data_IF_727797181528
#
_entry.id   IF_727797181528
#
_cell.length_a   1.000
_cell.length_b   1.000
_cell.length_c   1.000
_cell.angle_alpha   90.00
_cell.angle_beta   90.00
_cell.angle_gamma   90.00
#
_symmetry.space_group_name_H-M   'P 1'
#
loop_
_entity.id
_entity.type
_entity.pdbx_description
1 polymer ?
#
# COMPACT_ATOMS: atom_id res chain seq x y z
N UNK A 1 -2.58 23.13 2.22
CA UNK A 1 -3.68 23.25 0.75
C UNK A 1 -5.11 23.63 1.34
N UNK A 2 -5.94 24.24 0.61
CA UNK A 2 -6.81 24.73 1.04
C UNK A 2 -7.91 23.63 0.55
N UNK A 3 -9.11 23.58 1.41
CA UNK A 3 -9.71 22.63 0.99
C UNK A 3 -10.70 22.86 -0.27
N UNK A 4 -10.67 23.56 -1.12
CA UNK A 4 -11.48 24.26 -2.43
C UNK A 4 -10.03 23.54 -3.30
N UNK A 5 -8.69 23.81 -3.14
CA UNK A 5 -7.67 23.11 -3.65
C UNK A 5 -7.81 21.60 -3.75
N UNK A 6 -8.03 21.27 -2.44
CA UNK A 6 -8.12 19.57 -2.30
C UNK A 6 -9.01 18.96 -2.91
N UNK A 7 -10.25 19.27 -2.97
CA UNK A 7 -11.37 19.00 -3.70
C UNK A 7 -11.16 19.18 -4.65
N UNK A 8 -11.08 19.93 -5.52
CA UNK A 8 -10.65 20.62 -7.65
C UNK A 8 -9.81 19.42 -7.41
N UNK A 9 -8.37 19.04 -6.63
CA UNK A 9 -7.67 17.85 -6.88
C UNK A 9 -8.28 16.69 -7.12
N UNK A 10 -8.69 16.32 -6.34
CA UNK A 10 -9.27 14.86 -5.90
C UNK A 10 -10.65 15.00 -7.10
N UNK A 11 -11.58 15.61 -7.34
CA UNK A 11 -12.43 16.12 -8.54
C UNK A 11 -11.69 15.81 -9.37
N UNK A 12 -10.51 16.10 -10.19
CA UNK A 12 -9.91 15.68 -11.50
C UNK A 12 -9.08 14.75 -11.44
N UNK A 13 -9.04 14.29 -10.68
CA UNK A 13 -8.27 12.96 -10.79
C UNK A 13 -8.79 12.03 -11.79
N UNK A 14 -7.90 11.71 -12.46
CA UNK A 14 -8.94 10.55 -13.23
C UNK A 14 -9.45 10.96 -14.75
N UNK A 15 -9.58 12.33 -14.95
CA UNK A 15 -10.79 13.16 -16.00
C UNK A 15 -9.40 13.92 -17.10
N UNK A 16 -7.95 13.96 -16.18
CA UNK A 16 -7.43 14.61 -17.49
C UNK A 16 -6.38 13.76 -17.81
N UNK A 17 -5.74 13.72 -19.00
CA UNK A 17 -4.80 12.97 -19.23
C UNK A 17 -3.40 13.28 -18.36
N UNK A 18 -3.49 12.24 -17.09
CA UNK A 18 -2.23 12.87 -16.62
C UNK A 18 -1.05 11.58 -17.18
N UNK A 19 0.21 12.45 -16.83
CA UNK A 19 1.52 11.44 -17.15
C UNK A 19 1.56 10.74 -15.71
N UNK A 20 1.43 9.83 -16.13
CA UNK A 20 1.45 8.46 -14.90
C UNK A 20 2.93 8.44 -14.32
N UNK A 21 3.03 8.46 -13.20
CA UNK A 21 4.23 8.79 -11.97
C UNK A 21 4.42 7.28 -11.88
N UNK A 22 5.37 7.20 -11.84
CA UNK A 22 5.95 5.75 -11.60
C UNK A 22 5.81 5.84 -9.83
N UNK A 23 5.50 4.79 -9.37
CA UNK A 23 4.99 4.70 -7.75
C UNK A 23 5.52 2.96 -7.29
N UNK A 24 6.26 3.08 -5.85
CA UNK A 24 6.38 2.35 -5.35
C UNK A 24 5.77 1.87 -4.14
N UNK A 25 5.07 1.33 -3.84
CA UNK A 25 4.15 1.36 -2.23
C UNK A 25 4.72 0.10 -1.65
N UNK A 26 5.47 0.93 0.06
CA UNK A 26 5.64 0.66 0.82
C UNK A 26 4.65 0.21 2.04
N UNK A 27 4.39 -1.12 2.54
CA UNK A 27 3.16 -1.44 3.41
C UNK A 27 3.75 -2.56 4.22
N UNK A 28 2.62 -2.45 5.53
CA UNK A 28 2.40 -3.51 6.77
C UNK A 28 1.14 -3.67 6.58
N UNK A 29 0.12 -4.40 5.32
CA UNK A 29 -1.42 -4.37 5.19
C UNK A 29 -1.77 -5.06 6.90
N UNK A 30 -2.35 -4.02 7.60
CA UNK A 30 -3.60 -3.85 8.75
C UNK A 30 -4.42 -3.57 7.82
N UNK A 31 -5.49 -3.38 8.87
CA UNK A 31 -6.93 -2.16 8.66
C UNK A 31 -7.01 -1.03 7.68
N UNK A 32 -5.71 -0.05 8.16
CA UNK A 32 -5.55 1.09 7.62
C UNK A 32 -5.09 0.93 6.26
N UNK A 33 -3.56 0.37 6.14
CA UNK A 33 -3.14 -0.37 4.55
C UNK A 33 -3.84 -0.46 3.67
N UNK A 34 -4.84 -1.75 4.23
CA UNK A 34 -5.92 -2.37 3.35
C UNK A 34 -6.67 -1.17 3.06
N UNK A 35 -7.47 -0.18 3.18
CA UNK A 35 -7.94 0.59 3.19
C UNK A 35 -7.66 1.79 2.61
N UNK A 36 -6.33 2.08 2.35
CA UNK A 36 -4.97 2.96 1.66
C UNK A 36 -5.07 2.18 0.39
N UNK A 37 -4.60 1.15 -0.36
CA UNK A 37 -4.49 0.00 -1.09
C UNK A 37 -5.68 -0.05 -1.90
N UNK A 38 -7.13 0.09 -1.34
CA UNK A 38 -7.74 0.00 -2.09
C UNK A 38 -8.18 1.41 -2.75
N UNK A 39 -8.04 2.16 -1.85
CA UNK A 39 -8.52 3.93 -2.43
C UNK A 39 -7.73 3.35 -3.51
N UNK A 40 -6.36 3.45 -3.43
CA UNK A 40 -4.98 3.58 -4.83
C UNK A 40 -5.53 2.84 -5.92
N UNK A 41 -6.42 1.57 -5.76
CA UNK A 41 -7.27 0.27 -6.47
C UNK A 41 -7.69 1.60 -7.46
N UNK A 42 -8.92 2.44 -7.13
CA UNK A 42 -9.82 3.24 -7.66
C UNK A 42 -9.02 4.30 -8.60
N UNK A 43 -7.75 4.90 -8.39
CA UNK A 43 -6.87 5.45 -9.14
C UNK A 43 -5.66 4.97 -9.79
N UNK A 44 -5.56 3.56 -9.99
CA UNK A 44 -4.67 2.64 -10.52
C UNK A 44 -4.08 3.34 -11.80
N UNK A 45 -5.15 3.82 -12.95
CA UNK A 45 -4.98 3.97 -14.04
C UNK A 45 -3.89 5.54 -13.81
N UNK A 46 -4.45 6.08 -13.04
CA UNK A 46 -3.30 7.61 -13.03
C UNK A 46 -2.42 7.16 -12.65
N UNK A 47 -1.42 6.16 -12.23
CA UNK A 47 -0.10 5.81 -11.58
C UNK A 47 0.56 4.80 -11.94
N UNK A 48 1.90 5.04 -12.36
CA UNK A 48 2.82 3.43 -12.89
C UNK A 48 3.32 2.80 -11.56
N UNK A 49 2.16 2.05 -11.33
CA UNK A 49 2.72 1.01 -9.84
C UNK A 49 4.02 0.26 -10.67
N UNK A 50 4.96 0.34 -9.93
CA UNK A 50 6.33 -0.98 -10.34
C UNK A 50 6.26 -1.67 -9.46
N UNK A 51 5.92 -1.46 -8.04
CA UNK A 51 6.28 -2.41 -6.76
C UNK A 51 5.25 -2.07 -5.72
N UNK A 52 4.94 -3.19 -4.92
CA UNK A 52 5.14 -2.88 -3.51
C UNK A 52 5.74 -4.09 -2.46
N UNK A 53 5.91 -3.97 -1.80
CA UNK A 53 6.73 -3.82 -0.60
C UNK A 53 6.31 -4.41 0.56
N UNK A 54 6.60 -5.42 1.03
CA UNK A 54 6.40 -5.91 2.32
C UNK A 54 6.78 -4.94 3.48
N UNK A 55 6.76 -4.46 5.03
CA UNK A 55 7.36 -4.50 5.89
C UNK A 55 6.78 -5.33 6.75
N UNK A 56 7.40 -5.41 7.91
CA UNK A 56 6.83 -6.00 9.44
C UNK A 56 6.47 -4.86 9.86
N UNK A 57 5.31 -4.68 10.88
CA UNK A 57 5.05 -3.55 11.68
C UNK A 57 3.63 -3.94 12.41
N UNK A 58 2.36 -4.17 11.67
CA UNK A 58 0.99 -4.34 12.14
C UNK A 58 0.74 -6.08 13.21
N UNK A 59 1.50 -6.66 12.04
CA UNK A 59 1.87 -8.26 12.10
C UNK A 59 3.28 -8.25 11.59
N UNK A 60 4.05 -10.13 11.87
CA UNK A 60 4.62 -10.24 11.03
C UNK A 60 5.18 -10.03 9.48
N UNK A 61 6.12 -10.26 8.88
CA UNK A 61 6.73 -9.90 7.71
C UNK A 61 5.64 -11.33 7.02
N UNK A 62 5.97 -12.38 7.58
CA UNK A 62 5.22 -13.55 7.18
C UNK A 62 3.69 -13.37 6.22
N UNK A 63 3.24 -12.59 7.52
CA UNK A 63 1.22 -12.36 7.64
C UNK A 63 1.23 -10.79 6.60
N UNK A 64 2.31 -9.85 6.46
CA UNK A 64 1.85 -8.76 5.94
C UNK A 64 2.49 -8.99 4.21
N UNK A 65 3.34 -9.66 4.15
CA UNK A 65 3.59 -10.19 2.54
C UNK A 65 2.41 -11.04 1.89
N UNK A 66 1.53 -12.00 2.89
CA UNK A 66 0.55 -12.90 2.31
C UNK A 66 -0.85 -11.52 2.07
N UNK A 67 -0.94 -10.35 3.03
CA UNK A 67 -1.88 -9.45 2.52
C UNK A 67 -1.56 -9.09 1.53
N UNK A 68 -0.35 -8.09 1.55
CA UNK A 68 0.49 -7.73 -0.19
C UNK A 68 -0.23 -8.52 -0.83
N UNK A 69 0.00 -9.92 -1.06
CA UNK A 69 -0.20 -10.66 -2.34
C UNK A 69 -1.81 -10.72 -2.49
N UNK A 70 -2.68 -10.80 -1.17
CA UNK A 70 -4.03 -11.01 -1.59
C UNK A 70 -4.65 -9.92 -2.38
N UNK A 71 -4.35 -8.40 -1.65
CA UNK A 71 -4.60 -6.94 -2.39
C UNK A 71 -3.83 -6.78 -3.69
N UNK A 72 -2.54 -7.32 -3.99
CA UNK A 72 -2.07 -7.44 -5.35
C UNK A 72 -2.20 -8.56 -6.59
N UNK A 73 -2.93 -9.54 -6.09
CA UNK A 73 -3.78 -10.79 -6.99
C UNK A 73 -5.34 -9.77 -7.02
N UNK A 74 -5.86 -9.35 -6.45
CA UNK A 74 -7.05 -8.83 -6.56
C UNK A 74 -7.22 -7.63 -7.35
N UNK A 75 -6.53 -6.71 -6.88
CA UNK A 75 -6.48 -4.87 -7.16
C UNK A 75 -5.57 -4.42 -8.24
N UNK A 76 -4.34 -5.36 -8.42
CA UNK A 76 -3.29 -4.34 -8.91
C UNK A 76 -2.66 -6.36 -9.93
N UNK A 77 -2.97 -6.10 -10.67
CA UNK A 77 -3.38 -7.65 -11.59
C UNK A 77 -0.95 -7.26 -12.47
N UNK A 78 -0.68 -8.05 -12.02
CA UNK A 78 0.67 -8.51 -12.96
C UNK A 78 1.62 -7.34 -11.94
N UNK A 79 1.40 -6.66 -11.26
CA UNK A 79 2.26 -6.43 -10.13
C UNK A 79 3.76 -7.04 -9.46
N UNK A 80 4.64 -6.41 -9.27
CA UNK A 80 5.83 -7.10 -8.97
C UNK A 80 5.69 -7.06 -7.12
N UNK A 81 5.85 -7.71 -6.03
CA UNK A 81 5.66 -7.98 -4.98
C UNK A 81 7.53 -8.24 -4.60
N UNK A 82 7.73 -7.54 -3.62
CA UNK A 82 9.04 -7.84 -2.90
C UNK A 82 8.75 -8.07 -1.39
N UNK A 83 9.12 -9.22 -0.59
CA UNK A 83 9.20 -9.53 0.67
C UNK A 83 9.94 -8.73 1.54
N UNK A 84 9.73 -7.68 2.21
CA UNK A 84 10.83 -6.89 3.27
C UNK A 84 11.71 -8.12 4.15
N UNK A 85 12.79 -7.31 5.30
CA UNK A 85 12.89 -7.81 5.70
C UNK A 85 11.98 -8.47 7.60
N UNK A 86 12.29 -9.57 8.08
CA UNK A 86 11.82 -9.95 9.47
C UNK A 86 11.86 -9.18 10.51
N UNK A 87 13.15 -8.54 10.71
CA UNK A 87 13.42 -7.68 11.99
C UNK A 87 13.89 -6.67 11.10
N UNK A 88 13.73 -5.58 12.62
CA UNK A 88 13.96 -3.81 12.40
C UNK A 88 15.45 -4.11 12.31
N UNK A 89 16.27 -2.84 11.72
CA UNK A 89 17.97 -2.78 11.19
C UNK A 89 18.44 -2.61 12.67
N UNK A 90 17.44 -2.15 13.94
CA UNK A 90 18.26 -1.89 14.99
C UNK A 90 17.69 -2.29 16.18
N UNK A 91 16.45 -2.65 16.37
CA UNK A 91 15.93 -3.31 17.00
C UNK A 91 15.66 -4.49 17.15
N UNK A 92 16.00 -5.51 18.22
CA UNK A 92 15.96 -7.07 18.32
C UNK A 92 14.14 -7.48 18.10
N UNK A 93 13.57 -6.71 18.89
CA UNK A 93 12.16 -7.33 18.96
C UNK A 93 11.06 -5.89 18.12
N UNK A 94 10.38 -6.58 17.18
CA UNK A 94 9.45 -5.15 17.05
C UNK A 94 7.57 -5.89 18.11
N UNK A 95 7.00 -4.75 18.42
CA UNK A 95 6.01 -4.93 18.69
C UNK A 95 4.88 -5.11 17.98
N UNK A 96 3.89 -6.04 17.52
CA UNK A 96 2.80 -6.25 16.74
C UNK A 96 1.73 -5.81 17.38
N UNK A 97 0.50 -5.92 15.98
CA UNK A 97 -0.66 -5.24 16.86
C UNK A 97 -1.38 -6.48 16.19
N UNK A 98 -1.50 -7.97 16.00
CA UNK A 98 -1.92 -9.04 15.69
C UNK A 98 -3.35 -8.65 15.93
N UNK A 99 -3.90 -8.19 17.29
CA UNK A 99 -5.23 -8.39 17.77
C UNK A 99 -5.81 -7.52 17.08
N UNK A 100 -5.17 -6.14 16.43
CA UNK A 100 -6.18 -5.01 15.60
C UNK A 100 -5.96 -5.95 14.05
N UNK A 101 -5.19 -6.26 13.14
CA UNK A 101 -4.77 -6.62 12.23
C UNK A 101 -4.94 -7.88 11.79
N UNK A 102 -4.93 -8.70 12.69
CA UNK A 102 -4.90 -10.40 12.11
C UNK A 102 -3.65 -10.55 12.18
N UNK A 103 -3.89 -12.00 11.86
CA UNK A 103 -3.30 -13.16 11.73
C UNK A 103 -2.95 -13.27 10.63
#
# INVERSE_FOLDING_TARGET
MSYEKAKKYIMNLGKEPIKKRPVIIDCDPGIDDAMALMLFAEFKYNFDLKLITSCAGNTPIDITTKNVQFFASNFFNGVRIAKGSRYPLVRQKQITAEYVHGR
#
